data_IF_864853468697
#
_entry.id   IF_864853468697
#
_cell.length_a   1.000
_cell.length_b   1.000
_cell.length_c   1.000
_cell.angle_alpha   90.00
_cell.angle_beta   90.00
_cell.angle_gamma   90.00
#
_symmetry.space_group_name_H-M   'P 1'
#
loop_
_entity.id
_entity.type
_entity.pdbx_description
1 polymer ?
#
# COMPACT_ATOMS: atom_id res chain seq x y z
N UNK A 1 2.95 12.30 29.85
CA UNK A 1 4.39 11.31 29.18
C UNK A 1 4.54 10.21 28.47
N UNK A 2 3.94 9.23 30.20
CA UNK A 2 4.62 8.15 30.51
C UNK A 2 3.43 7.05 29.51
N UNK A 3 1.86 7.66 29.13
CA UNK A 3 1.06 6.65 28.26
C UNK A 3 1.55 7.05 26.69
N UNK A 4 2.52 7.70 26.03
CA UNK A 4 3.14 7.99 24.29
C UNK A 4 4.34 6.91 24.12
N UNK A 5 5.18 6.70 25.57
CA UNK A 5 6.12 5.79 25.40
C UNK A 5 5.34 4.36 25.41
N UNK A 6 4.82 3.94 26.08
CA UNK A 6 3.86 2.72 26.17
C UNK A 6 3.48 2.71 25.21
N UNK A 7 2.91 3.52 24.18
CA UNK A 7 2.38 3.33 22.97
C UNK A 7 3.29 2.95 21.81
N UNK A 8 4.22 3.66 21.62
CA UNK A 8 5.39 3.45 21.12
C UNK A 8 5.75 2.16 21.09
N UNK A 9 5.92 1.68 22.18
CA UNK A 9 7.01 0.27 22.61
C UNK A 9 6.00 -1.07 22.51
N UNK A 10 4.48 -0.38 22.19
CA UNK A 10 3.49 -1.65 21.74
C UNK A 10 3.43 -1.52 20.53
N UNK A 11 3.47 -0.60 19.52
CA UNK A 11 3.49 -0.30 18.29
C UNK A 11 4.44 -0.86 17.44
N UNK A 12 4.71 -2.74 17.73
CA UNK A 12 5.74 -3.36 17.47
C UNK A 12 5.06 -4.50 16.41
N UNK A 13 4.19 -4.25 15.39
CA UNK A 13 3.85 -5.42 14.61
C UNK A 13 4.89 -6.27 14.19
N UNK A 14 4.26 -7.68 14.69
CA UNK A 14 5.50 -8.88 14.17
C UNK A 14 5.75 -8.38 12.54
N UNK A 15 6.96 -9.04 12.03
CA UNK A 15 7.27 -9.23 10.34
C UNK A 15 6.60 -10.22 9.87
N UNK A 16 6.54 -11.02 10.34
CA UNK A 16 5.83 -12.20 9.88
C UNK A 16 4.10 -12.26 10.35
N UNK A 17 3.73 -11.43 9.64
CA UNK A 17 1.69 -11.46 9.93
C UNK A 17 1.30 -11.63 8.68
N UNK A 18 0.91 -12.44 8.69
CA UNK A 18 -0.49 -13.30 7.67
C UNK A 18 -1.12 -12.05 6.70
N UNK A 19 -0.72 -12.82 5.54
CA UNK A 19 -2.08 -11.64 4.85
C UNK A 19 -3.43 -11.33 5.15
N UNK A 20 -4.02 -10.39 4.64
CA UNK A 20 -5.58 -10.14 4.93
C UNK A 20 -6.18 -11.60 3.93
N UNK A 21 -6.98 -12.17 4.69
CA UNK A 21 -7.82 -12.91 3.96
C UNK A 21 -8.83 -12.81 2.85
N UNK A 22 -9.63 -13.42 2.43
CA UNK A 22 -9.78 -13.25 0.86
C UNK A 22 -11.19 -12.31 1.12
N UNK A 23 -12.12 -12.46 2.29
CA UNK A 23 -13.45 -12.24 3.03
C UNK A 23 -13.36 -10.76 3.48
N UNK A 24 -11.89 -10.12 3.52
CA UNK A 24 -11.24 -8.99 4.28
C UNK A 24 -10.85 -8.18 3.33
N UNK A 25 -10.79 -8.30 1.78
CA UNK A 25 -10.41 -7.96 1.12
C UNK A 25 -11.76 -7.13 0.16
N UNK A 26 -11.60 -6.18 -0.47
CA UNK A 26 -12.67 -5.03 -1.31
C UNK A 26 -12.04 -5.01 -2.48
N UNK A 27 -13.06 -4.68 -3.66
CA UNK A 27 -12.55 -4.37 -4.75
C UNK A 27 -12.08 -2.86 -4.52
N UNK A 28 -11.23 -2.33 -5.32
CA UNK A 28 -10.37 -0.99 -5.45
C UNK A 28 -11.01 -0.35 -6.47
N UNK A 29 -11.88 0.51 -5.86
CA UNK A 29 -12.33 2.04 -6.43
C UNK A 29 -12.22 2.72 -6.18
N UNK A 30 -10.96 3.07 -5.86
CA UNK A 30 -10.53 4.18 -5.46
C UNK A 30 -8.79 4.56 -6.36
N UNK A 31 -9.03 5.56 -6.84
CA UNK A 31 -7.87 5.51 -7.91
C UNK A 31 -6.84 6.36 -7.08
N UNK A 32 -5.52 5.96 -7.07
CA UNK A 32 -4.20 6.44 -6.62
C UNK A 32 -3.52 6.94 -7.54
N UNK A 33 -3.39 8.59 -7.15
CA UNK A 33 -2.97 9.41 -8.59
C UNK A 33 -1.50 9.94 -7.82
N UNK A 34 -0.72 9.32 -9.34
CA UNK A 34 0.63 9.37 -8.87
C UNK A 34 1.59 10.73 -9.28
N UNK A 35 0.72 11.57 -9.65
CA UNK A 35 1.50 12.31 -10.26
C UNK A 35 1.46 12.82 -11.55
N UNK A 36 1.80 11.57 -12.15
CA UNK A 36 3.05 11.67 -13.44
C UNK A 36 1.79 11.35 -14.55
N UNK A 37 1.44 12.31 -15.52
CA UNK A 37 -0.13 12.35 -16.23
C UNK A 37 0.61 11.07 -17.32
N UNK A 38 1.88 10.27 -17.19
CA UNK A 38 2.25 9.44 -18.49
C UNK A 38 1.65 8.20 -17.87
N UNK A 39 1.71 8.08 -16.83
CA UNK A 39 1.30 6.76 -15.76
C UNK A 39 -0.09 6.75 -15.52
N UNK A 40 -0.63 8.31 -15.00
CA UNK A 40 -1.67 7.93 -14.68
C UNK A 40 -3.08 8.33 -15.59
N UNK A 41 -2.74 8.42 -17.28
CA UNK A 41 -3.42 8.07 -18.22
C UNK A 41 -3.56 6.89 -18.74
N UNK A 42 -2.11 6.44 -18.74
CA UNK A 42 -2.28 5.17 -19.35
C UNK A 42 -2.26 3.88 -19.01
N UNK A 43 -2.11 3.95 -17.40
CA UNK A 43 -2.10 2.78 -16.31
C UNK A 43 -2.49 3.55 -15.52
N UNK A 44 -4.33 3.57 -14.77
CA UNK A 44 -4.56 4.29 -13.57
C UNK A 44 -4.57 3.10 -12.67
N UNK A 45 -3.14 3.65 -11.72
CA UNK A 45 -3.46 2.45 -10.45
C UNK A 45 -4.49 2.53 -9.37
N UNK A 46 -4.88 1.95 -9.29
CA UNK A 46 -5.72 1.56 -7.72
C UNK A 46 -5.49 1.16 -5.78
N UNK A 47 -5.98 1.95 -5.11
CA UNK A 47 -6.06 1.72 -3.94
C UNK A 47 -5.84 0.58 -3.92
N UNK A 48 -4.53 -0.53 -3.67
CA UNK A 48 -4.72 -1.64 -2.97
C UNK A 48 -4.21 -2.48 -4.07
N UNK A 49 -3.40 -1.98 -4.95
CA UNK A 49 -3.22 -2.80 -6.42
C UNK A 49 -1.98 -3.17 -5.89
N UNK A 50 -0.96 -3.99 -6.56
CA UNK A 50 0.39 -3.85 -6.62
C UNK A 50 0.63 -3.97 -8.28
N UNK A 51 1.45 -2.76 -8.56
CA UNK A 51 1.80 -2.51 -10.04
C UNK A 51 2.91 -3.04 -9.88
N UNK A 52 3.45 -3.46 -10.71
CA UNK A 52 5.37 -3.89 -10.82
C UNK A 52 6.08 -2.94 -12.32
N UNK A 53 6.74 -2.30 -11.82
CA UNK A 53 7.64 -1.11 -12.86
C UNK A 53 8.61 -1.73 -12.35
N UNK A 54 9.35 -1.90 -14.21
CA UNK A 54 10.61 -2.59 -14.91
C UNK A 54 11.28 -1.67 -15.69
N UNK A 55 12.23 -1.00 -15.08
CA UNK A 55 12.85 -0.14 -16.38
C UNK A 55 13.43 -1.15 -17.68
N UNK A 56 13.22 -0.99 -18.47
CA UNK A 56 14.19 -1.03 -19.98
C UNK A 56 15.22 -0.20 -19.90
N UNK A 57 16.42 -0.79 -19.27
CA UNK A 57 18.16 -0.81 -19.73
C UNK A 57 18.63 -1.33 -20.96
N UNK A 58 18.63 -0.44 -21.67
CA UNK A 58 19.27 -1.04 -23.27
C UNK A 58 20.35 -0.31 -22.66
#
# INVERSE_FOLDING_TARGET
MESLILRSLLDSRLIESPAPGIILRRFVYEHLQTGLIAIDSMIPIGRGHRELIIPCFD
#
